data_IF_327606059409
#
_entry.id   IF_327606059409
#
_cell.length_a   1.000
_cell.length_b   1.000
_cell.length_c   1.000
_cell.angle_alpha   90.00
_cell.angle_beta   90.00
_cell.angle_gamma   90.00
#
_symmetry.space_group_name_H-M   'P 1'
#
loop_
_entity.id
_entity.type
_entity.pdbx_description
1 polymer ?
#
# COMPACT_ATOMS: atom_id res chain seq x y z
N UNK A 1 -32.68 21.87 -32.61
CA UNK A 1 -31.95 21.04 -32.39
C UNK A 1 -30.95 21.02 -32.16
N UNK A 2 -30.24 22.28 -32.91
CA UNK A 2 -28.25 22.17 -32.83
C UNK A 2 -27.72 22.52 -31.81
N UNK A 3 -28.04 23.31 -30.93
CA UNK A 3 -27.12 23.56 -29.81
C UNK A 3 -27.26 22.52 -28.48
N UNK A 4 -28.66 21.59 -28.72
CA UNK A 4 -27.97 20.31 -27.64
C UNK A 4 -27.16 19.54 -28.08
N UNK A 5 -26.90 19.03 -28.96
CA UNK A 5 -25.53 18.23 -29.72
C UNK A 5 -24.44 18.50 -29.19
N UNK A 6 -24.27 19.96 -29.36
CA UNK A 6 -22.91 20.25 -28.71
C UNK A 6 -22.58 19.94 -27.64
N UNK A 7 -23.44 20.05 -26.47
CA UNK A 7 -23.69 20.42 -25.00
C UNK A 7 -23.21 18.45 -24.35
N UNK A 8 -23.89 17.68 -25.42
CA UNK A 8 -23.83 16.02 -24.90
C UNK A 8 -22.73 16.00 -25.25
N UNK A 9 -21.72 16.28 -26.60
CA UNK A 9 -20.48 15.83 -26.84
C UNK A 9 -19.54 16.52 -25.62
N UNK A 10 -19.34 17.07 -25.27
CA UNK A 10 -18.76 18.04 -24.48
C UNK A 10 -18.55 17.04 -22.99
N UNK A 11 -19.82 16.44 -22.40
CA UNK A 11 -19.67 15.49 -21.54
C UNK A 11 -18.79 14.27 -21.60
N UNK A 12 -19.07 14.04 -22.58
CA UNK A 12 -18.08 12.30 -22.98
C UNK A 12 -16.86 12.51 -23.32
N UNK A 13 -16.29 13.85 -22.89
CA UNK A 13 -14.37 14.09 -23.81
C UNK A 13 -13.76 14.12 -21.68
N UNK A 14 -14.81 14.26 -20.56
CA UNK A 14 -13.81 14.16 -19.29
C UNK A 14 -13.71 12.54 -18.65
N UNK A 15 -13.80 11.99 -19.50
CA UNK A 15 -13.49 10.40 -19.17
C UNK A 15 -11.92 10.22 -19.14
N UNK A 16 -11.05 11.12 -18.82
CA UNK A 16 -9.46 10.45 -18.10
C UNK A 16 -9.72 9.27 -18.38
N UNK A 17 -8.33 8.57 -18.41
CA UNK A 17 -8.59 7.26 -17.26
C UNK A 17 -8.20 7.61 -16.38
N UNK A 18 -8.91 7.08 -15.34
CA UNK A 18 -8.76 6.92 -13.81
C UNK A 18 -7.53 6.01 -13.85
N UNK A 19 -6.25 6.42 -13.93
CA UNK A 19 -5.38 5.03 -13.54
C UNK A 19 -5.43 4.92 -11.82
N UNK A 20 -6.13 3.92 -12.18
CA UNK A 20 -6.08 3.18 -10.72
C UNK A 20 -4.59 2.80 -9.81
N UNK A 21 -4.35 3.61 -8.95
CA UNK A 21 -2.81 3.31 -8.27
C UNK A 21 -3.32 1.94 -7.49
N UNK A 22 -2.85 0.81 -7.40
CA UNK A 22 -3.13 0.34 -6.85
C UNK A 22 -2.59 0.22 -5.46
N UNK A 23 -3.19 -0.38 -4.85
CA UNK A 23 -2.85 -0.03 -2.85
C UNK A 23 -3.87 -0.96 -2.18
N UNK A 24 -2.20 -1.42 -1.19
CA UNK A 24 -2.52 -2.06 0.12
C UNK A 24 -2.56 -1.31 1.40
N UNK A 25 -3.55 -1.49 1.97
CA UNK A 25 -3.60 -0.52 3.20
C UNK A 25 -3.71 -1.79 4.57
N UNK A 26 -2.46 -2.02 5.16
CA UNK A 26 -2.62 -3.39 6.49
C UNK A 26 -3.28 -2.32 7.75
N UNK A 27 -3.72 -2.13 7.98
CA UNK A 27 -3.96 -1.88 9.98
C UNK A 27 -4.18 -2.71 10.71
N UNK A 28 -3.69 -2.07 12.00
CA UNK A 28 -4.27 -3.17 12.97
C UNK A 28 -5.52 -2.68 13.36
N UNK A 29 -6.00 -3.04 14.30
CA UNK A 29 -7.68 -3.03 15.25
C UNK A 29 -7.56 -1.90 15.93
N UNK A 30 -6.58 -1.37 15.91
CA UNK A 30 -7.06 0.47 16.54
C UNK A 30 -6.58 1.17 15.84
N UNK A 31 -6.14 1.00 14.58
CA UNK A 31 -6.06 2.20 13.44
C UNK A 31 -4.64 2.99 13.99
N UNK A 32 -3.89 2.40 15.03
CA UNK A 32 -3.01 3.37 15.44
C UNK A 32 -1.61 3.21 14.83
N UNK A 33 -1.78 1.55 14.20
CA UNK A 33 -0.46 1.37 13.43
C UNK A 33 -1.14 1.28 12.02
N UNK A 34 -0.52 1.54 10.63
CA UNK A 34 -1.03 1.38 9.24
C UNK A 34 0.79 1.49 8.20
N UNK A 35 0.27 0.14 7.29
CA UNK A 35 1.39 0.05 6.36
C UNK A 35 0.75 0.22 4.84
N UNK A 36 0.82 1.57 4.44
CA UNK A 36 0.35 1.93 2.97
C UNK A 36 1.25 1.32 1.79
N UNK A 37 1.10 0.87 0.99
CA UNK A 37 1.40 0.29 -0.14
C UNK A 37 1.22 0.52 -1.40
N UNK A 38 1.49 1.42 -2.35
CA UNK A 38 1.18 1.84 -3.72
C UNK A 38 1.79 0.89 -4.51
N UNK A 39 1.49 0.39 -5.25
CA UNK A 39 1.95 -0.86 -6.64
C UNK A 39 1.69 0.10 -8.01
N UNK A 40 2.79 -0.41 -8.68
CA UNK A 40 2.40 -0.42 -9.97
C UNK A 40 1.45 -1.21 -10.90
N UNK A 41 1.17 -0.99 -11.98
CA UNK A 41 0.27 -1.90 -12.93
C UNK A 41 0.73 -2.64 -13.53
N UNK A 42 1.51 -3.45 -12.60
CA UNK A 42 2.61 -4.37 -13.47
C UNK A 42 2.06 -6.39 -12.63
N UNK A 43 2.08 -7.29 -13.27
CA UNK A 43 2.23 -8.38 -13.52
C UNK A 43 2.97 -9.04 -12.07
N UNK A 44 3.85 -7.76 -11.43
CA UNK A 44 4.13 -8.41 -10.33
C UNK A 44 4.69 -7.26 -9.16
N UNK A 45 4.35 -7.21 -8.08
CA UNK A 45 4.73 -6.69 -6.76
C UNK A 45 5.32 -5.90 -7.29
N UNK A 46 5.66 -4.39 -7.80
CA UNK A 46 6.52 -3.42 -7.54
C UNK A 46 5.64 -2.16 -6.92
N UNK A 47 6.32 -2.23 -5.53
CA UNK A 47 6.24 -1.24 -4.65
C UNK A 47 6.99 0.25 -5.12
N UNK A 48 6.59 1.22 -5.76
CA UNK A 48 7.08 2.51 -5.85
C UNK A 48 6.66 3.02 -4.31
N UNK A 49 5.65 3.54 -3.27
CA UNK A 49 5.93 3.48 -2.59
C UNK A 49 5.55 2.80 -1.43
N UNK A 50 6.04 3.53 -0.11
CA UNK A 50 5.40 2.81 1.07
C UNK A 50 5.28 3.54 2.09
N UNK A 51 4.18 3.63 2.91
CA UNK A 51 4.45 5.10 4.20
C UNK A 51 3.72 3.62 5.41
N UNK A 52 4.54 3.99 6.41
CA UNK A 52 4.39 3.29 7.72
C UNK A 52 3.93 4.64 8.80
N UNK A 53 3.24 4.38 9.49
CA UNK A 53 2.64 5.27 10.41
C UNK A 53 2.63 4.17 11.74
N UNK A 54 2.79 4.41 13.27
CA UNK A 54 3.12 3.77 13.98
C UNK A 54 2.58 5.00 15.33
N UNK A 55 1.54 4.93 15.79
CA UNK A 55 0.69 5.94 17.18
C UNK A 55 1.00 7.55 16.85
N UNK A 56 1.16 8.07 15.31
CA UNK A 56 1.10 9.21 14.74
C UNK A 56 2.74 9.59 14.71
N UNK A 57 3.67 8.60 14.75
CA UNK A 57 5.26 8.48 13.93
C UNK A 57 4.88 8.41 12.72
N UNK A 58 5.60 8.89 11.06
CA UNK A 58 6.00 8.31 10.28
C UNK A 58 6.88 7.79 9.54
N UNK A 59 6.95 6.90 8.56
CA UNK A 59 8.63 6.93 7.56
C UNK A 59 7.53 6.83 6.42
N UNK A 60 8.41 7.24 5.63
CA UNK A 60 8.20 7.18 3.91
C UNK A 60 9.75 6.59 3.09
N UNK A 61 9.04 5.82 2.28
CA UNK A 61 10.08 5.66 1.26
C UNK A 61 10.80 6.99 -0.22
N UNK A 62 9.17 7.73 0.28
CA UNK A 62 9.54 9.25 -0.85
C UNK A 62 8.68 9.86 0.14
N UNK A 63 9.74 10.90 0.90
CA UNK A 63 9.81 11.75 1.80
C UNK A 63 9.70 13.08 0.97
N UNK A 64 9.83 12.76 -0.50
CA UNK A 64 9.16 14.47 -1.16
C UNK A 64 7.91 14.24 -1.42
N UNK A 65 6.86 13.35 -1.41
CA UNK A 65 5.86 13.36 -1.72
C UNK A 65 4.55 12.67 -0.11
N UNK A 66 5.54 12.24 0.87
CA UNK A 66 4.35 11.56 2.44
C UNK A 66 5.66 12.37 3.20
N UNK A 67 6.06 13.56 4.13
CA UNK A 67 6.67 13.98 5.20
C UNK A 67 6.66 12.17 5.97
N UNK A 68 7.66 12.22 6.36
CA UNK A 68 8.13 11.31 7.30
C UNK A 68 9.93 11.03 7.72
N UNK A 69 9.90 10.25 8.28
CA UNK A 69 11.44 9.81 8.86
C UNK A 69 11.84 8.66 7.31
N UNK A 70 12.95 8.96 6.90
CA UNK A 70 12.81 8.29 5.44
C UNK A 70 13.32 6.54 5.73
N UNK A 71 12.91 5.52 4.94
CA UNK A 71 12.73 4.32 5.23
C UNK A 71 12.73 3.66 3.45
N UNK A 72 13.71 2.54 2.97
CA UNK A 72 13.90 2.44 1.93
C UNK A 72 13.07 0.76 1.56
N UNK A 73 12.10 0.83 0.75
CA UNK A 73 11.67 -0.66 0.26
C UNK A 73 12.66 -1.77 0.24
N UNK A 74 12.93 -2.90 0.81
CA UNK A 74 13.85 -3.78 0.63
C UNK A 74 13.46 -5.11 -0.19
N UNK A 75 13.08 -6.30 0.62
CA UNK A 75 12.56 -7.68 -0.53
C UNK A 75 11.33 -7.13 -0.04
N UNK A 76 10.19 -7.56 -1.40
CA UNK A 76 8.63 -7.47 -1.39
C UNK A 76 8.43 -8.32 -2.42
N UNK A 77 7.62 -8.95 -1.72
CA UNK A 77 7.45 -10.48 -2.72
C UNK A 77 5.63 -10.17 -2.16
N UNK A 78 4.82 -10.88 -3.41
CA UNK A 78 2.85 -11.30 -3.35
C UNK A 78 2.77 -12.42 -3.91
N UNK A 79 1.60 -13.46 -3.90
CA UNK A 79 1.11 -14.21 -4.30
C UNK A 79 -0.10 -14.29 -3.95
N UNK A 80 -0.90 -15.48 -4.34
CA UNK A 80 -2.19 -16.00 -3.91
C UNK A 80 -2.32 -16.50 -2.21
N UNK A 81 -0.86 -16.48 -1.65
CA UNK A 81 -1.01 -17.01 -0.52
C UNK A 81 -0.12 -16.41 0.33
N UNK A 82 0.09 -14.96 0.08
CA UNK A 82 1.05 -14.81 0.56
C UNK A 82 1.30 -12.90 0.49
N UNK A 83 1.82 -11.88 1.19
CA UNK A 83 2.28 -10.48 1.07
C UNK A 83 3.55 -10.49 1.86
N UNK A 84 4.72 -10.45 1.53
CA UNK A 84 5.75 -10.17 2.28
C UNK A 84 6.43 -9.04 1.94
N UNK A 85 6.61 -8.08 2.68
CA UNK A 85 7.87 -6.77 2.73
C UNK A 85 8.46 -6.75 3.94
N UNK A 86 9.71 -6.17 3.38
CA UNK A 86 10.80 -5.67 4.06
C UNK A 86 11.03 -4.15 3.60
N UNK A 87 11.38 -3.48 5.05
CA UNK A 87 11.76 -2.28 5.03
C UNK A 87 13.03 -1.99 5.78
N UNK A 88 14.14 -1.26 5.06
CA UNK A 88 15.17 -1.07 5.44
C UNK A 88 15.59 0.32 6.03
N UNK A 89 16.29 0.63 6.82
CA UNK A 89 16.74 2.03 7.47
C UNK A 89 17.94 2.94 6.31
N UNK A 90 17.79 4.06 6.84
CA UNK A 90 18.62 5.29 5.77
C UNK A 90 20.22 4.61 5.53
N UNK A 91 20.45 4.11 6.03
CA UNK A 91 21.86 2.97 5.92
C UNK A 91 21.39 1.65 5.64
N UNK A 92 20.86 1.38 4.15
CA UNK A 92 20.97 0.54 3.73
C UNK A 92 21.12 -0.96 3.58
N UNK A 93 22.22 -1.11 5.28
CA UNK A 93 22.42 -2.72 5.92
C UNK A 93 21.56 -3.80 6.80
N UNK A 94 20.09 -2.78 7.71
CA UNK A 94 19.43 -3.83 8.05
C UNK A 94 17.72 -3.32 7.53
N UNK A 95 17.03 -4.89 7.83
CA UNK A 95 15.57 -4.29 7.73
C UNK A 95 15.57 -3.68 9.96
N UNK A 96 14.84 -2.82 9.61
CA UNK A 96 13.76 -2.17 10.83
C UNK A 96 12.59 -2.73 10.66
N UNK A 97 11.96 -2.73 9.37
CA UNK A 97 10.16 -3.32 9.63
C UNK A 97 10.19 -4.63 8.65
N UNK A 98 9.41 -5.17 9.09
CA UNK A 98 8.81 -6.56 8.27
C UNK A 98 7.55 -6.77 8.21
N UNK A 99 6.36 -6.55 7.29
CA UNK A 99 5.11 -7.30 7.01
C UNK A 99 5.02 -8.79 6.28
N UNK A 100 4.71 -9.42 7.04
CA UNK A 100 3.79 -10.81 6.75
C UNK A 100 2.74 -11.32 6.93
N UNK A 101 1.98 -11.13 5.66
CA UNK A 101 0.69 -11.79 5.83
C UNK A 101 0.70 -13.05 4.82
N UNK A 102 -0.48 -13.38 5.22
CA UNK A 102 -1.16 -14.28 4.64
C UNK A 102 -2.57 -14.10 3.59
N UNK A 103 -2.49 -14.71 2.75
CA UNK A 103 -4.27 -14.30 1.89
C UNK A 103 -4.76 -15.76 1.83
N UNK A 104 -5.60 -15.67 1.90
CA UNK A 104 -6.98 -16.98 1.72
C UNK A 104 -7.67 -16.03 1.05
N UNK A 105 -8.44 -17.10 -0.16
CA UNK A 105 -9.67 -16.67 -0.77
C UNK A 105 -10.17 -17.88 -0.82
N UNK A 106 -11.87 -17.42 -0.77
CA UNK A 106 -12.95 -18.95 -0.55
C UNK A 106 -13.70 -17.96 -1.50
N UNK A 107 -14.33 -18.41 -2.54
CA UNK A 107 -15.05 -17.98 -4.05
C UNK A 107 -14.93 -16.41 -4.16
N UNK A 108 -16.04 -15.29 -3.96
CA UNK A 108 -15.67 -13.68 -3.69
C UNK A 108 -15.25 -13.44 -2.63
N UNK A 109 -15.00 -14.09 -1.59
CA UNK A 109 -14.41 -13.80 -0.22
C UNK A 109 -12.85 -13.63 -0.26
N UNK A 110 -11.99 -12.69 -0.25
CA UNK A 110 -10.50 -12.61 0.01
C UNK A 110 -10.48 -11.93 1.65
N UNK A 111 -9.48 -12.83 2.14
CA UNK A 111 -9.21 -12.23 3.37
C UNK A 111 -7.51 -12.00 3.34
N UNK A 112 -6.91 -11.13 3.81
CA UNK A 112 -5.31 -10.86 3.97
C UNK A 112 -5.16 -10.54 5.70
N UNK A 113 -4.54 -11.38 6.21
CA UNK A 113 -3.71 -10.75 7.42
C UNK A 113 -2.73 -11.04 7.91
N UNK A 114 -1.69 -10.49 8.90
CA UNK A 114 -0.47 -10.91 9.23
C UNK A 114 0.23 -9.84 10.60
N UNK A 115 0.90 -10.28 10.46
CA UNK A 115 2.41 -9.28 11.43
C UNK A 115 2.93 -8.89 10.87
N UNK A 116 2.65 -7.61 11.59
CA UNK A 116 3.90 -5.87 11.32
C UNK A 116 4.60 -5.97 12.83
N UNK A 117 6.24 -6.07 11.75
CA UNK A 117 7.15 -5.71 12.79
C UNK A 117 7.91 -4.79 12.61
N UNK A 118 8.69 -3.84 13.68
CA UNK A 118 9.30 -2.75 13.63
C UNK A 118 10.02 -3.06 14.57
N UNK A 119 11.74 -2.99 14.63
CA UNK A 119 12.64 -2.61 15.85
C UNK A 119 12.60 -1.35 16.31
N UNK A 120 13.04 -1.82 17.64
CA UNK A 120 12.51 -1.17 18.71
C UNK A 120 10.87 -0.33 19.04
N UNK A 121 9.95 -0.30 18.16
CA UNK A 121 8.55 0.06 18.39
C UNK A 121 7.85 -1.35 18.70
N UNK A 122 7.69 -2.32 18.26
CA UNK A 122 6.89 -3.52 18.56
C UNK A 122 6.51 -4.23 17.44
N UNK A 123 5.59 -4.92 17.68
CA UNK A 123 4.80 -5.96 16.88
C UNK A 123 3.16 -5.83 16.65
N UNK A 124 2.64 -5.97 15.68
CA UNK A 124 1.08 -5.70 15.62
C UNK A 124 0.61 -7.06 14.89
N UNK A 125 -0.60 -7.30 15.01
CA UNK A 125 -1.24 -8.16 14.02
C UNK A 125 -2.09 -6.80 12.86
N UNK A 126 -2.22 -7.31 11.70
CA UNK A 126 -2.52 -6.38 10.82
C UNK A 126 -3.46 -7.21 9.82
N UNK A 127 -4.77 -6.45 9.57
CA UNK A 127 -6.13 -6.78 8.64
C UNK A 127 -5.43 -5.88 6.90
N UNK A 128 -5.24 -6.43 6.18
CA UNK A 128 -4.46 -6.19 4.84
C UNK A 128 -5.51 -6.63 3.74
N UNK A 129 -6.82 -6.55 4.22
CA UNK A 129 -7.48 -7.02 2.92
C UNK A 129 -7.93 -5.62 2.40
N UNK A 130 -7.89 -4.89 3.23
CA UNK A 130 -8.06 -3.43 1.90
C UNK A 130 -6.81 -3.23 0.76
N UNK A 131 -8.06 -3.50 -0.37
CA UNK A 131 -6.93 -3.58 -1.63
C UNK A 131 -7.54 -2.16 -3.03
N UNK A 132 -6.48 -1.20 -2.67
CA UNK A 132 -7.66 -0.23 -4.11
C UNK A 132 -7.02 -0.91 -5.61
#
# INVERSE_FOLDING_TARGET
MQRAALTLAMLLAAGGPCHASGGIDCTDTSGDVSVQLSSGHQDTLSIFRAVVTINGESWSSDTSVVPGAPLIVGQAFENDGMLLVDFLGESAGSVIASLRAFNATEEDTFVSAGVFTFKGKGAWAVDCSIRE
#
